data_IF_266552073424
#
_entry.id   IF_266552073424
#
_cell.length_a   1.000
_cell.length_b   1.000
_cell.length_c   1.000
_cell.angle_alpha   90.00
_cell.angle_beta   90.00
_cell.angle_gamma   90.00
#
_symmetry.space_group_name_H-M   'P 1'
#
loop_
_entity.id
_entity.type
_entity.pdbx_description
1 polymer ?
#
# COMPACT_ATOMS: atom_id res chain seq x y z
N UNK A 1 4.35 18.81 -6.12
CA UNK A 1 3.76 19.37 -6.91
C UNK A 1 3.48 18.58 -8.02
N UNK A 2 4.58 18.43 -9.03
CA UNK A 2 4.15 18.19 -9.96
C UNK A 2 3.85 16.15 -9.83
N UNK A 3 4.64 15.99 -9.01
CA UNK A 3 4.74 14.12 -8.80
C UNK A 3 3.45 13.61 -7.96
N UNK A 4 2.69 14.87 -7.07
CA UNK A 4 1.36 14.98 -6.88
C UNK A 4 0.29 14.91 -7.86
N UNK A 5 0.24 15.32 -9.09
CA UNK A 5 -0.57 15.71 -10.37
C UNK A 5 -0.29 14.75 -10.88
N UNK A 6 0.82 13.82 -11.41
CA UNK A 6 0.86 12.60 -11.99
C UNK A 6 0.21 11.69 -10.94
N UNK A 7 0.86 10.98 -9.91
CA UNK A 7 -0.55 10.68 -9.27
C UNK A 7 -1.52 10.26 -9.26
N UNK A 8 -2.09 11.25 -8.82
CA UNK A 8 -3.20 11.58 -8.53
C UNK A 8 -4.15 11.22 -9.92
N UNK A 9 -3.86 11.94 -11.42
CA UNK A 9 -4.35 12.03 -12.66
C UNK A 9 -4.21 10.09 -12.71
N UNK A 10 -3.48 9.79 -12.47
CA UNK A 10 -2.58 8.45 -12.99
C UNK A 10 -3.55 6.95 -12.13
N UNK A 11 -3.42 7.16 -11.11
CA UNK A 11 -3.51 5.95 -10.05
C UNK A 11 -4.45 6.83 -9.07
N UNK A 12 -4.46 7.69 -8.24
CA UNK A 12 -5.24 7.74 -6.52
C UNK A 12 -6.79 8.36 -7.20
N UNK A 13 -7.00 9.15 -8.32
CA UNK A 13 -8.26 9.62 -8.47
C UNK A 13 -9.12 8.15 -9.24
N UNK A 14 -8.29 7.82 -9.90
CA UNK A 14 -8.68 7.07 -11.26
C UNK A 14 -9.47 5.50 -10.03
N UNK A 15 -8.86 5.54 -8.78
CA UNK A 15 -8.82 4.26 -8.23
C UNK A 15 -9.96 4.65 -7.21
N UNK A 16 -10.11 6.15 -6.90
CA UNK A 16 -11.39 6.48 -5.98
C UNK A 16 -12.39 6.05 -6.60
N UNK A 17 -12.33 7.08 -8.32
CA UNK A 17 -13.86 6.95 -9.25
C UNK A 17 -14.35 5.29 -9.25
N UNK A 18 -13.17 4.24 -9.52
CA UNK A 18 -13.78 3.22 -9.33
C UNK A 18 -14.10 2.61 -8.78
N UNK A 19 -13.80 2.79 -7.22
CA UNK A 19 -14.50 2.14 -5.39
C UNK A 19 -16.00 2.74 -5.39
N UNK A 20 -15.52 4.32 -5.64
CA UNK A 20 -17.36 5.06 -5.21
C UNK A 20 -18.32 4.16 -6.33
N UNK A 21 -17.52 4.11 -7.74
CA UNK A 21 -18.98 3.42 -8.65
C UNK A 21 -19.00 2.07 -8.26
N UNK A 22 -18.55 1.28 -7.86
CA UNK A 22 -18.49 -0.02 -6.82
C UNK A 22 -19.33 -0.10 -5.88
N UNK A 23 -18.89 0.75 -5.29
CA UNK A 23 -19.74 1.05 -3.68
C UNK A 23 -21.25 1.76 -4.20
N UNK A 24 -21.45 2.21 -5.36
CA UNK A 24 -22.74 2.49 -5.49
C UNK A 24 -23.75 2.01 -6.11
N UNK A 25 -22.88 0.30 -6.67
CA UNK A 25 -23.67 -0.67 -7.45
C UNK A 25 -23.85 -1.46 -6.09
N UNK A 26 -23.61 -1.08 -4.66
CA UNK A 26 -24.10 -1.85 -3.96
C UNK A 26 -22.78 -3.34 -3.63
N UNK A 27 -21.58 -2.77 -4.47
CA UNK A 27 -20.45 -4.04 -3.68
C UNK A 27 -19.87 -3.35 -2.14
N UNK A 28 -19.49 -4.46 -1.49
CA UNK A 28 -19.02 -3.95 -0.36
C UNK A 28 -17.43 -3.79 -0.32
N UNK A 29 -16.96 -2.28 -0.73
CA UNK A 29 -15.39 -2.12 -0.98
C UNK A 29 -14.90 -1.87 0.32
N UNK A 30 -13.89 -2.10 -0.02
CA UNK A 30 -12.63 -1.47 1.34
C UNK A 30 -11.73 -0.84 0.73
N UNK A 31 -10.92 0.02 1.13
CA UNK A 31 -9.74 1.05 0.38
C UNK A 31 -8.53 1.08 1.23
N UNK A 32 -7.38 1.91 1.28
CA UNK A 32 -6.59 1.73 2.04
C UNK A 32 -5.30 2.75 1.43
N UNK A 33 -4.61 3.23 2.10
CA UNK A 33 -3.90 4.22 1.55
C UNK A 33 -2.47 4.16 2.11
N UNK A 34 -1.20 3.29 1.74
CA UNK A 34 0.06 2.96 2.55
C UNK A 34 0.87 3.96 1.74
N UNK A 35 1.36 4.86 3.11
CA UNK A 35 2.15 5.56 3.28
C UNK A 35 3.27 5.36 4.30
N UNK A 36 3.55 4.45 3.77
CA UNK A 36 4.94 4.33 4.71
C UNK A 36 6.35 4.05 4.04
N UNK A 37 7.44 4.83 3.82
CA UNK A 37 8.62 4.57 3.37
C UNK A 37 9.48 3.98 4.08
N UNK A 38 9.75 2.68 3.16
CA UNK A 38 10.62 1.52 3.98
C UNK A 38 11.97 2.56 4.47
N UNK A 39 12.48 2.38 5.56
CA UNK A 39 13.92 2.74 5.94
C UNK A 39 15.00 2.64 5.05
N UNK A 40 15.42 1.51 4.51
CA UNK A 40 16.25 1.07 3.70
C UNK A 40 16.03 1.22 2.02
N UNK A 41 14.94 2.39 2.00
CA UNK A 41 14.47 3.20 -0.06
C UNK A 41 15.58 3.66 0.56
N UNK A 42 16.20 2.98 -1.22
CA UNK A 42 17.51 3.93 -1.88
C UNK A 42 16.50 4.96 -3.04
N UNK A 43 15.27 5.11 -2.83
CA UNK A 43 14.85 6.08 -3.95
C UNK A 43 15.43 7.60 -3.14
N UNK A 44 15.62 8.77 -4.19
CA UNK A 44 15.41 10.00 -3.06
C UNK A 44 14.17 10.27 -2.10
N UNK A 45 15.12 11.00 -0.89
CA UNK A 45 13.70 11.28 0.37
C UNK A 45 12.95 12.04 -0.48
N UNK A 46 12.79 12.95 -1.57
CA UNK A 46 11.84 14.13 -2.40
C UNK A 46 10.51 12.90 -2.87
N UNK A 47 10.90 11.39 -3.43
CA UNK A 47 10.21 10.78 -4.10
C UNK A 47 9.10 9.92 -3.13
N UNK A 48 9.32 10.37 -1.69
CA UNK A 48 8.43 10.00 -0.84
C UNK A 48 7.97 8.36 -0.56
N UNK A 49 6.92 7.99 -1.05
CA UNK A 49 6.92 6.35 -1.31
C UNK A 49 5.97 6.30 -2.76
N UNK A 50 6.79 5.26 -3.22
CA UNK A 50 6.94 5.17 -4.30
C UNK A 50 5.78 4.00 -4.59
N UNK A 51 5.27 4.11 -6.24
CA UNK A 51 4.27 3.05 -6.56
C UNK A 51 5.25 1.92 -6.30
N UNK A 52 4.22 0.72 -5.67
CA UNK A 52 5.03 -0.33 -5.53
C UNK A 52 5.19 -1.06 -4.11
N UNK A 53 5.93 0.43 -3.35
CA UNK A 53 6.34 -0.15 -2.59
C UNK A 53 5.47 -0.98 -1.23
N UNK A 54 4.13 -0.69 -1.29
CA UNK A 54 3.18 -1.36 -0.51
C UNK A 54 3.40 -3.11 -0.73
N UNK A 55 4.01 -3.56 -1.83
CA UNK A 55 4.01 -4.77 -2.40
C UNK A 55 4.68 -5.42 -1.26
N UNK A 56 5.82 -5.56 -1.40
CA UNK A 56 7.07 -5.78 -0.16
C UNK A 56 5.96 -6.52 1.10
N UNK A 57 5.47 -5.34 1.93
CA UNK A 57 4.48 -5.42 2.71
C UNK A 57 3.59 -6.56 2.71
N UNK A 58 2.82 -6.58 1.06
CA UNK A 58 1.74 -7.41 1.13
C UNK A 58 2.27 -9.01 1.36
N UNK A 59 3.62 -9.27 0.68
CA UNK A 59 4.05 -10.69 0.68
C UNK A 59 4.93 -10.75 1.53
N UNK A 60 5.04 -10.26 3.08
CA UNK A 60 6.06 -10.14 3.96
C UNK A 60 7.51 -10.43 3.47
N UNK A 61 8.01 -9.30 2.67
CA UNK A 61 9.49 -9.56 2.87
C UNK A 61 10.01 -8.80 3.53
N UNK A 62 9.46 -8.07 4.68
CA UNK A 62 9.81 -7.28 5.94
C UNK A 62 10.01 -8.19 7.06
N UNK A 63 9.21 -9.52 6.68
CA UNK A 63 9.89 -10.76 7.78
C UNK A 63 10.79 -11.55 7.55
N UNK A 64 11.54 -11.05 6.54
CA UNK A 64 13.05 -12.00 6.10
C UNK A 64 14.07 -11.08 7.58
N UNK A 65 14.30 -11.91 7.94
CA UNK A 65 15.23 -11.92 9.04
C UNK A 65 16.31 -11.58 8.48
N UNK A 66 17.37 -11.89 7.33
CA UNK A 66 18.08 -11.66 6.22
C UNK A 66 18.39 -10.17 5.92
N UNK A 67 17.42 -9.86 6.09
CA UNK A 67 17.15 -8.35 5.32
C UNK A 67 16.99 -7.57 6.56
N UNK A 68 17.38 -6.03 6.13
CA UNK A 68 16.78 -4.91 6.93
C UNK A 68 15.71 -4.18 6.58
N UNK A 69 15.14 -4.26 8.08
CA UNK A 69 13.97 -4.01 8.05
C UNK A 69 13.89 -3.61 9.97
N UNK A 70 13.28 -2.39 10.17
CA UNK A 70 13.14 -2.03 11.31
C UNK A 70 11.57 -3.23 12.29
N UNK A 71 11.56 -2.87 13.57
CA UNK A 71 10.98 -3.45 14.06
C UNK A 71 9.23 -3.13 14.24
N UNK A 72 9.19 -1.78 13.71
CA UNK A 72 7.52 -1.46 13.17
C UNK A 72 7.38 -1.66 11.58
N UNK A 73 8.22 -1.99 10.84
CA UNK A 73 8.08 -2.47 9.35
C UNK A 73 7.87 -3.92 9.71
N UNK A 74 8.09 -4.73 10.30
CA UNK A 74 7.72 -5.95 10.34
C UNK A 74 6.40 -6.20 11.38
N UNK A 75 6.49 -5.12 12.15
CA UNK A 75 4.71 -5.53 12.43
C UNK A 75 3.58 -4.39 11.24
N UNK A 76 4.41 -3.90 10.33
CA UNK A 76 3.15 -3.25 9.38
C UNK A 76 2.89 -4.36 8.36
N UNK A 77 4.34 -5.28 7.99
CA UNK A 77 3.77 -6.16 7.21
C UNK A 77 3.25 -7.04 7.87
N UNK A 78 2.75 -7.53 9.05
CA UNK A 78 2.14 -8.89 9.53
C UNK A 78 1.15 -8.14 9.73
N UNK A 79 0.63 -6.41 9.88
CA UNK A 79 -0.74 -6.32 9.71
C UNK A 79 -1.48 -6.34 8.33
N UNK A 80 -0.33 -5.64 7.31
CA UNK A 80 -0.69 -5.63 5.73
C UNK A 80 -1.23 -7.56 5.78
N UNK A 81 -0.53 -8.16 5.89
CA UNK A 81 -0.63 -9.52 5.59
C UNK A 81 -2.29 -10.02 5.61
N UNK A 82 -1.97 -9.82 7.27
CA UNK A 82 -3.30 -10.38 8.04
C UNK A 82 -4.19 -9.37 7.43
N UNK A 83 -4.63 -8.19 6.77
CA UNK A 83 -5.83 -7.68 6.13
C UNK A 83 -5.62 -8.33 4.66
N UNK A 84 -4.93 -8.86 4.24
CA UNK A 84 -5.15 -9.56 3.03
C UNK A 84 -5.78 -10.36 2.91
N UNK A 85 -5.25 -11.39 4.02
CA UNK A 85 -5.45 -13.05 4.44
C UNK A 85 -7.09 -13.31 4.47
N UNK A 86 -7.64 -12.14 5.70
CA UNK A 86 -8.89 -11.81 6.46
C UNK A 86 -9.62 -11.53 4.83
N UNK A 87 -9.22 -10.30 4.27
CA UNK A 87 -9.98 -10.18 3.08
C UNK A 87 -10.59 -11.12 2.21
N UNK A 88 -9.18 -12.50 1.88
CA UNK A 88 -9.75 -13.39 1.07
C UNK A 88 -10.43 -14.23 1.46
N UNK A 89 -10.27 -14.91 2.80
CA UNK A 89 -10.62 -15.25 3.74
C UNK A 89 -12.12 -15.23 3.53
N UNK A 90 -12.82 -14.02 3.87
CA UNK A 90 -14.33 -13.76 4.06
C UNK A 90 -14.79 -12.19 3.58
N UNK A 91 -14.40 -11.50 2.43
CA UNK A 91 -14.28 -10.48 2.30
C UNK A 91 -14.84 -9.77 3.29
#
# INVERSE_FOLDING_TARGET
>A
MVGDVVGDYFFICPTNDFAELAAERGMKVYYYFFTHRTSTSLWGEWMGVMHGDEIEYVFGHPLNMSLQFNSRERELSLKIMQAFARFAATG
#
